data_IF_092227111821
#
_entry.id   IF_092227111821
#
_cell.length_a   1.000
_cell.length_b   1.000
_cell.length_c   1.000
_cell.angle_alpha   90.00
_cell.angle_beta   90.00
_cell.angle_gamma   90.00
#
_symmetry.space_group_name_H-M   'P 1'
#
loop_
_entity.id
_entity.type
_entity.pdbx_description
1 polymer ?
#
# COMPACT_ATOMS: atom_id res chain seq x y z
N UNK A 1 -7.33 -10.35 -4.39
CA UNK A 1 -7.08 -9.17 -3.47
C UNK A 1 -6.82 -7.95 -3.99
N UNK A 2 -7.39 -7.24 -3.47
CA UNK A 2 -7.50 -5.77 -4.05
C UNK A 2 -6.30 -5.10 -4.64
N UNK A 3 -6.00 -4.71 -5.75
CA UNK A 3 -4.58 -3.94 -6.37
C UNK A 3 -3.95 -2.87 -5.72
N UNK A 4 -4.35 -3.06 -4.06
CA UNK A 4 -3.67 -1.61 -3.58
C UNK A 4 -2.00 -1.64 -3.64
N UNK A 5 -1.15 -0.85 -3.37
CA UNK A 5 0.06 -0.98 -2.86
C UNK A 5 0.51 -1.79 -2.23
N UNK A 6 1.53 -2.74 -2.91
CA UNK A 6 1.59 -4.24 -3.19
C UNK A 6 2.90 -4.04 -1.51
N UNK A 7 3.71 -3.08 -1.44
CA UNK A 7 4.73 -2.97 -0.48
C UNK A 7 4.21 -2.56 1.08
N UNK A 8 3.52 -1.34 0.86
CA UNK A 8 2.85 -1.02 1.68
C UNK A 8 1.65 -2.04 2.60
N UNK A 9 1.35 -2.48 1.96
CA UNK A 9 0.78 -3.91 2.82
C UNK A 9 1.91 -4.56 3.16
N UNK A 10 2.79 -4.90 2.62
CA UNK A 10 3.91 -6.03 3.04
C UNK A 10 4.78 -5.61 4.53
N UNK A 11 4.81 -4.52 4.08
CA UNK A 11 5.66 -3.63 5.91
C UNK A 11 4.03 -3.97 6.64
N UNK A 12 3.12 -3.06 6.69
CA UNK A 12 2.18 -3.04 7.17
C UNK A 12 1.82 -4.61 8.01
N UNK A 13 2.60 -5.87 7.35
CA UNK A 13 1.84 -7.22 7.83
C UNK A 13 2.98 -7.56 8.70
N UNK A 14 4.34 -7.24 8.09
CA UNK A 14 5.52 -7.36 8.46
C UNK A 14 5.66 -6.57 9.80
N UNK A 15 5.34 -5.24 10.07
CA UNK A 15 4.94 -4.92 11.17
C UNK A 15 4.03 -5.43 12.56
N UNK A 16 2.87 -5.79 12.17
CA UNK A 16 2.01 -6.71 13.06
C UNK A 16 2.55 -7.54 13.33
N UNK A 17 3.21 -8.62 12.67
CA UNK A 17 3.45 -9.94 13.03
C UNK A 17 4.89 -9.65 14.21
N UNK A 18 5.35 -8.48 14.37
CA UNK A 18 6.42 -8.15 15.16
C UNK A 18 6.38 -7.18 16.95
N UNK A 19 5.19 -6.09 16.52
CA UNK A 19 4.49 -5.82 17.52
C UNK A 19 4.66 -6.29 19.03
N UNK A 20 4.00 -7.72 18.69
CA UNK A 20 3.83 -8.22 20.39
C UNK A 20 5.29 -8.56 20.39
N UNK A 21 6.63 -8.64 19.89
CA UNK A 21 8.37 -9.27 20.17
C UNK A 21 8.68 -8.18 20.71
N UNK A 22 8.52 -7.11 19.97
CA UNK A 22 9.28 -5.95 20.11
C UNK A 22 8.91 -4.97 21.15
N UNK A 23 10.19 -4.34 21.96
CA UNK A 23 9.73 -3.28 22.72
C UNK A 23 9.52 -1.67 22.26
N UNK A 24 8.79 -1.33 22.57
CA UNK A 24 8.28 0.41 22.39
C UNK A 24 9.43 0.96 21.10
N UNK A 25 10.76 1.28 21.66
CA UNK A 25 11.76 1.84 20.68
C UNK A 25 11.95 1.22 19.74
N UNK A 26 12.33 -0.02 19.92
CA UNK A 26 12.59 -1.57 18.75
C UNK A 26 11.73 -1.38 17.77
N UNK A 27 10.74 -1.19 17.94
CA UNK A 27 9.01 -0.90 17.48
C UNK A 27 9.11 0.38 16.62
N UNK A 28 9.01 1.75 17.17
CA UNK A 28 9.05 3.03 16.65
C UNK A 28 10.41 3.09 15.61
N UNK A 29 11.47 2.28 15.40
CA UNK A 29 12.79 2.50 14.75
C UNK A 29 12.08 1.78 13.69
N UNK A 30 11.53 0.73 13.93
CA UNK A 30 10.73 -0.23 12.58
C UNK A 30 10.15 0.46 12.17
N UNK A 31 9.24 1.24 12.47
CA UNK A 31 8.14 1.78 11.88
C UNK A 31 8.88 2.98 10.79
N UNK A 32 10.13 3.61 11.58
CA UNK A 32 10.44 5.05 10.79
C UNK A 32 11.38 4.54 9.72
N UNK A 33 11.57 3.57 9.54
CA UNK A 33 12.72 2.71 8.19
C UNK A 33 11.34 1.92 7.29
N UNK A 34 10.34 1.52 7.89
CA UNK A 34 9.27 0.93 6.90
C UNK A 34 8.68 2.36 6.02
N UNK A 35 8.32 2.86 7.02
CA UNK A 35 8.00 4.47 6.19
C UNK A 35 8.47 4.92 5.53
N UNK A 36 10.27 5.33 5.66
CA UNK A 36 10.62 5.62 4.61
C UNK A 36 10.91 5.40 3.67
N UNK A 37 11.05 3.56 3.74
CA UNK A 37 10.93 2.53 3.02
C UNK A 37 9.64 3.08 1.68
N UNK A 38 8.22 3.08 2.14
CA UNK A 38 7.64 3.19 1.17
C UNK A 38 7.22 4.34 0.77
N UNK A 39 7.71 6.06 1.26
CA UNK A 39 8.12 6.57 0.31
C UNK A 39 8.83 6.62 -0.44
N UNK A 40 10.24 6.09 -0.11
CA UNK A 40 10.82 6.11 -1.63
C UNK A 40 10.72 5.55 -2.65
N UNK A 41 9.82 4.75 -2.78
CA UNK A 41 9.18 3.92 -3.33
C UNK A 41 8.22 4.93 -4.60
N UNK A 42 7.97 4.32 -5.84
CA UNK A 42 6.85 4.67 -6.97
C UNK A 42 5.98 4.65 -6.76
N UNK A 43 5.14 4.04 -5.48
CA UNK A 43 3.92 3.81 -5.04
C UNK A 43 3.49 5.13 -4.10
N UNK A 44 4.47 5.22 -2.78
CA UNK A 44 4.65 6.19 -2.49
C UNK A 44 4.58 7.78 -2.47
N UNK A 45 5.52 8.06 -3.54
CA UNK A 45 5.63 9.14 -4.49
C UNK A 45 4.07 9.87 -4.86
N UNK A 46 3.53 8.79 -5.75
CA UNK A 46 2.32 8.15 -6.83
C UNK A 46 1.39 8.69 -5.88
N UNK A 47 1.38 8.30 -4.41
CA UNK A 47 -0.03 8.50 -3.79
C UNK A 47 0.32 9.73 -3.06
N UNK A 48 1.22 10.43 -2.61
CA UNK A 48 1.56 11.86 -2.06
C UNK A 48 0.94 12.78 -3.38
N UNK A 49 1.39 12.67 -4.82
CA UNK A 49 1.07 13.56 -4.97
C UNK A 49 -0.77 13.70 -5.83
N UNK A 50 -0.70 12.08 -6.11
CA UNK A 50 -2.74 12.00 -6.21
C UNK A 50 -3.41 12.45 -4.84
N UNK A 51 -2.96 12.53 -3.53
CA UNK A 51 -3.49 13.21 -3.04
C UNK A 51 -3.68 14.80 -2.90
N UNK A 52 -2.42 15.01 -2.95
CA UNK A 52 -2.19 16.76 -2.71
C UNK A 52 -2.75 17.58 -4.01
N UNK A 53 -2.69 16.77 -5.10
CA UNK A 53 -3.52 17.09 -6.33
C UNK A 53 -5.09 16.70 -6.15
N UNK A 54 -5.65 15.77 -5.27
CA UNK A 54 -6.73 15.41 -5.84
C UNK A 54 -7.18 14.39 -6.46
N UNK A 55 -5.93 13.54 -7.05
CA UNK A 55 -6.22 13.07 -8.11
C UNK A 55 -6.59 11.21 -7.73
N UNK A 56 -6.65 10.95 -8.98
CA UNK A 56 -6.86 9.12 -8.84
C UNK A 56 -5.34 9.01 -9.12
N UNK A 57 -4.94 7.97 -7.96
CA UNK A 57 -3.43 7.15 -8.23
C UNK A 57 -3.87 6.23 -9.51
N UNK A 58 -2.73 5.96 -10.31
CA UNK A 58 -2.53 4.80 -11.39
C UNK A 58 -2.71 3.43 -10.37
N UNK A 59 -2.05 3.02 -9.57
CA UNK A 59 -2.20 2.13 -7.86
C UNK A 59 -3.97 1.66 -8.40
N UNK A 60 -4.27 2.97 -7.54
CA UNK A 60 -6.28 2.96 -8.18
C UNK A 60 -6.84 2.65 -9.20
N UNK A 61 -6.20 2.96 -10.17
CA UNK A 61 -6.90 2.76 -11.70
C UNK A 61 -6.59 1.34 -12.14
N UNK A 62 -5.52 0.75 -11.35
CA UNK A 62 -4.97 -0.48 -12.20
C UNK A 62 -5.75 -1.67 -11.00
N UNK A 63 -6.10 -1.53 -9.90
CA UNK A 63 -7.17 -2.30 -9.16
C UNK A 63 -8.65 -2.02 -9.62
N UNK A 64 -9.04 -0.72 -10.33
CA UNK A 64 -9.96 -0.94 -10.81
C UNK A 64 -10.26 -1.05 -12.43
N UNK A 65 -9.41 -1.66 -13.04
CA UNK A 65 -9.44 -1.87 -14.36
C UNK A 65 -9.37 -3.34 -14.64
N UNK A 66 -8.74 -4.07 -13.47
CA UNK A 66 -8.30 -5.83 -12.85
C UNK A 66 -10.01 -6.34 -12.40
N UNK A 67 -10.39 -5.53 -11.90
CA UNK A 67 -11.34 -5.54 -11.15
C UNK A 67 -13.05 -4.94 -11.80
N UNK A 68 -12.59 -5.62 -13.62
CA UNK A 68 -13.84 -5.25 -14.53
C UNK A 68 -14.84 -6.56 -13.88
N UNK A 69 -16.17 -6.07 -14.09
CA UNK A 69 -16.64 -7.08 -13.85
C UNK A 69 -16.96 -8.57 -14.69
N UNK A 70 -16.56 -9.81 -14.42
CA UNK A 70 -16.53 -11.16 -15.42
C UNK A 70 -17.75 -10.80 -16.11
N UNK A 71 -17.98 -10.69 -17.44
CA UNK A 71 -18.54 -10.74 -18.54
C UNK A 71 -19.11 -12.08 -18.18
N UNK A 72 -20.62 -11.90 -17.85
CA UNK A 72 -21.47 -13.23 -17.78
C UNK A 72 -21.71 -13.29 -18.97
N UNK A 73 -21.54 -14.80 -19.66
CA UNK A 73 -22.23 -15.28 -20.69
C UNK A 73 -23.75 -14.65 -20.89
N UNK A 74 -23.69 -13.87 -22.39
CA UNK A 74 -25.33 -13.65 -22.49
C UNK A 74 -26.17 -15.04 -22.93
N UNK A 75 -27.24 -15.35 -21.55
CA UNK A 75 -28.14 -16.49 -21.99
C UNK A 75 -29.07 -15.99 -23.14
#
# INVERSE_FOLDING_TARGET
>A
MAAGPTMAYASARKMLQTTFSNGFIEQTNIETEEIAANMSGHDGREGIDAFVNKGKTRIQRQALSECSPMRLPRF
#
